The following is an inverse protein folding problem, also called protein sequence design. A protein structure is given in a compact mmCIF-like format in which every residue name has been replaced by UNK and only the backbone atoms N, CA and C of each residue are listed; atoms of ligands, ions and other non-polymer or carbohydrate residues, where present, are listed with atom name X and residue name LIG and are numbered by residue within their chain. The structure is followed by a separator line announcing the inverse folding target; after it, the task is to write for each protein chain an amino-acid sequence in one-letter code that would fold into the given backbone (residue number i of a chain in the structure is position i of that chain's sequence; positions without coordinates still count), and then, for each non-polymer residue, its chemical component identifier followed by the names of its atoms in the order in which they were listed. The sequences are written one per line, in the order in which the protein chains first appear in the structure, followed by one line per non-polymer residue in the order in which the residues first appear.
data_IF_854569812617
#
_entry.id   IF_854569812617
#
_cell.length_a   1.000
_cell.length_b   1.000
_cell.length_c   1.000
_cell.angle_alpha   90.00
_cell.angle_beta   90.00
_cell.angle_gamma   90.00
#
_symmetry.space_group_name_H-M   'P 1'
#
loop_
_entity.id
_entity.type
_entity.pdbx_description
1 polymer ?
#
# COMPACT_ATOMS: atom_id res chain seq x y z
N UNK A 1 7.69 -26.37 20.36
CA UNK A 1 7.52 -26.09 21.00
C UNK A 1 6.15 -27.15 21.49
N UNK A 2 6.11 -28.00 22.66
CA UNK A 2 4.81 -28.73 23.01
C UNK A 2 3.81 -27.74 23.72
N UNK A 3 2.82 -29.15 23.43
CA UNK A 3 1.51 -27.86 24.02
C UNK A 3 1.53 -27.81 25.26
N UNK A 4 2.01 -28.30 26.12
CA UNK A 4 2.54 -28.39 27.39
C UNK A 4 2.82 -27.17 27.61
N UNK A 5 4.16 -26.75 27.09
CA UNK A 5 5.07 -25.65 27.57
C UNK A 5 3.79 -24.42 26.95
N UNK A 6 3.64 -24.66 25.68
CA UNK A 6 2.61 -23.55 25.65
C UNK A 6 1.46 -22.92 26.51
N UNK A 7 1.28 -24.08 27.27
CA UNK A 7 -0.25 -23.56 27.64
C UNK A 7 0.23 -22.84 29.07
N UNK A 8 1.59 -23.77 29.88
CA UNK A 8 2.21 -22.76 30.76
C UNK A 8 2.54 -21.81 30.70
N UNK A 9 3.13 -21.07 29.26
CA UNK A 9 3.28 -19.84 28.82
C UNK A 9 2.28 -19.22 29.29
N UNK A 10 0.78 -19.41 28.58
CA UNK A 10 -0.36 -18.73 28.76
C UNK A 10 -0.53 -18.42 30.13
N UNK A 11 -0.67 -19.04 30.74
CA UNK A 11 -0.75 -18.68 32.50
C UNK A 11 0.25 -17.56 32.81
N UNK A 12 1.22 -17.11 32.35
CA UNK A 12 2.57 -16.08 32.58
C UNK A 12 1.43 -14.80 31.94
N UNK A 13 0.66 -14.89 31.05
CA UNK A 13 0.06 -13.83 30.33
C UNK A 13 -0.62 -12.84 31.47
N UNK A 14 -1.30 -13.67 32.73
CA UNK A 14 -1.49 -12.43 33.55
C UNK A 14 -0.66 -11.50 33.95
N UNK A 15 0.62 -11.68 34.07
CA UNK A 15 1.76 -10.64 34.45
C UNK A 15 1.77 -9.98 33.68
N UNK A 16 1.12 -9.89 32.60
CA UNK A 16 1.42 -8.56 31.45
C UNK A 16 -0.07 -7.66 31.45
N UNK A 17 0.86 -6.64 32.28
CA UNK A 17 0.10 -4.91 32.25
C UNK A 17 0.54 -4.32 31.43
N UNK A 18 -0.80 -3.31 31.34
CA UNK A 18 -0.88 -2.07 30.50
C UNK A 18 -1.26 -0.97 30.66
N UNK A 19 -0.80 0.62 30.86
CA UNK A 19 -0.75 1.43 31.01
C UNK A 19 -2.67 1.63 31.40
N UNK A 20 -3.63 2.21 32.04
CA UNK A 20 -4.47 2.13 31.68
C UNK A 20 -4.96 3.16 30.58
N UNK A 21 -4.27 4.35 30.28
CA UNK A 21 -3.57 5.75 29.87
C UNK A 21 -3.36 5.85 28.51
N UNK A 22 -3.90 5.91 27.40
CA UNK A 22 -2.60 5.67 26.16
C UNK A 22 -1.97 7.02 26.19
N UNK A 23 -2.68 8.52 26.85
CA UNK A 23 -2.15 9.68 26.98
C UNK A 23 -0.78 9.29 28.66
N UNK A 24 0.15 9.90 28.51
CA UNK A 24 0.91 9.91 29.49
C UNK A 24 0.61 11.53 30.62
N UNK A 25 0.89 11.43 31.36
CA UNK A 25 0.50 12.07 32.39
C UNK A 25 0.88 13.88 32.75
N UNK A 26 2.50 13.34 32.21
CA UNK A 26 3.15 14.68 31.67
C UNK A 26 3.42 14.75 30.41
N UNK A 27 2.36 14.46 29.31
CA UNK A 27 2.61 14.53 27.90
C UNK A 27 1.81 16.22 27.51
N UNK A 28 2.81 16.81 26.99
CA UNK A 28 2.28 18.23 26.89
C UNK A 28 1.08 18.45 25.92
N UNK A 29 0.16 19.14 26.59
CA UNK A 29 -1.31 19.62 25.92
C UNK A 29 -1.36 20.26 25.00
N UNK A 30 -0.31 21.10 24.38
CA UNK A 30 -0.64 21.75 23.09
C UNK A 30 -0.29 21.15 21.93
N UNK A 31 0.75 19.56 21.97
CA UNK A 31 1.29 18.83 20.90
C UNK A 31 0.89 17.84 20.53
N UNK A 32 -0.43 17.34 19.29
CA UNK A 32 -0.93 16.34 19.15
C UNK A 32 0.12 14.93 18.79
N UNK A 33 0.09 14.21 19.31
CA UNK A 33 1.01 12.92 18.91
C UNK A 33 0.70 12.68 17.99
N UNK A 34 1.58 11.77 17.75
CA UNK A 34 2.04 11.44 16.32
C UNK A 34 1.73 9.61 15.89
N UNK A 35 0.60 9.49 15.25
CA UNK A 35 0.47 8.14 14.94
C UNK A 35 1.46 7.36 14.30
N UNK A 36 1.92 6.50 15.25
CA UNK A 36 2.88 5.54 14.11
C UNK A 36 2.57 4.12 14.25
N UNK A 37 3.00 3.01 12.79
CA UNK A 37 2.32 1.97 12.94
C UNK A 37 3.41 1.83 12.14
N UNK A 38 3.55 0.24 12.14
CA UNK A 38 4.33 -0.87 12.26
C UNK A 38 3.20 -2.03 11.21
N UNK A 39 3.88 -2.79 10.61
CA UNK A 39 3.66 -4.39 9.75
C UNK A 39 5.07 -4.78 9.23
N UNK A 40 4.11 -5.97 9.17
CA UNK A 40 4.95 -7.45 9.07
C UNK A 40 4.09 -8.77 8.21
N UNK A 41 4.99 -9.26 7.65
CA UNK A 41 4.53 -10.14 6.80
C UNK A 41 5.61 -11.03 6.33
N UNK A 42 5.06 -12.94 7.07
CA UNK A 42 5.94 -13.64 6.80
C UNK A 42 5.78 -15.01 5.96
N UNK A 43 5.98 -16.07 5.83
CA UNK A 43 4.83 -16.83 5.26
C UNK A 43 3.34 -17.40 5.71
N UNK A 44 3.84 -17.21 7.26
CA UNK A 44 2.59 -18.08 7.81
C UNK A 44 1.73 -17.07 8.38
N UNK A 45 2.26 -15.97 8.21
CA UNK A 45 1.22 -14.70 8.84
C UNK A 45 1.18 -13.52 8.86
N UNK A 46 0.87 -12.35 9.22
CA UNK A 46 0.83 -11.07 8.64
C UNK A 46 0.23 -10.13 10.22
N UNK A 47 1.02 -9.48 10.18
CA UNK A 47 0.33 -8.40 11.27
C UNK A 47 0.46 -6.43 11.32
N UNK A 48 0.39 -6.13 12.25
CA UNK A 48 0.52 -4.25 12.00
C UNK A 48 0.05 -4.24 13.79
N UNK A 49 0.87 -3.07 14.37
CA UNK A 49 0.72 -2.54 15.51
C UNK A 49 0.67 -1.47 15.29
N UNK A 50 0.00 -0.16 16.56
CA UNK A 50 0.29 1.12 16.54
C UNK A 50 0.82 1.54 17.50
N UNK A 51 1.11 2.55 17.69
CA UNK A 51 1.56 3.72 18.59
C UNK A 51 1.17 5.16 18.60
N UNK A 52 0.59 5.55 19.81
CA UNK A 52 0.97 6.98 19.80
C UNK A 52 1.96 7.24 20.58
N UNK A 53 2.79 8.34 19.78
CA UNK A 53 3.84 9.10 19.87
C UNK A 53 4.19 10.45 20.72
N UNK A 54 4.13 10.37 21.91
CA UNK A 54 3.82 11.57 22.51
C UNK A 54 5.28 12.34 22.82
N UNK A 55 4.77 13.92 22.57
CA UNK A 55 5.80 14.78 23.48
C UNK A 55 5.65 15.34 24.52
N UNK A 56 6.67 15.48 25.64
CA UNK A 56 6.50 15.32 27.35
C UNK A 56 6.72 16.91 27.28
N UNK A 57 6.23 17.07 28.95
CA UNK A 57 6.62 19.00 28.75
C UNK A 57 8.09 19.31 28.77
N UNK A 58 8.60 18.22 29.17
CA UNK A 58 10.09 18.06 29.35
C UNK A 58 10.92 18.09 27.78
N UNK A 59 10.25 18.40 26.77
CA UNK A 59 10.50 17.86 25.17
C UNK A 59 10.85 16.26 24.95
N UNK A 60 10.97 15.63 25.60
CA UNK A 60 11.32 14.16 25.54
C UNK A 60 10.12 13.36 24.89
N UNK A 61 10.34 12.19 23.95
CA UNK A 61 9.33 11.85 23.91
C UNK A 61 8.46 10.46 24.34
N UNK A 62 7.68 9.69 24.12
CA UNK A 62 7.61 8.52 24.71
C UNK A 62 6.19 8.29 24.21
N UNK A 63 6.20 6.67 23.65
CA UNK A 63 5.31 5.64 22.69
C UNK A 63 4.85 4.82 23.72
N UNK A 64 3.53 5.29 23.51
CA UNK A 64 2.54 4.16 24.02
C UNK A 64 1.75 3.07 23.12
N UNK A 65 1.46 1.46 22.93
CA UNK A 65 0.86 0.98 21.97
C UNK A 65 -0.28 1.20 22.49
N UNK A 66 -1.24 1.31 21.16
CA UNK A 66 -2.83 1.16 21.09
C UNK A 66 -3.13 0.41 21.00
N UNK A 67 -2.81 -0.59 19.69
CA UNK A 67 -3.60 -1.92 19.03
C UNK A 67 -2.47 -2.68 18.38
N UNK A 68 -2.87 -3.51 18.46
CA UNK A 68 -1.75 -4.73 17.27
C UNK A 68 -3.03 -5.87 17.12
N UNK A 69 -2.92 -6.31 16.21
CA UNK A 69 -3.79 -7.14 15.41
C UNK A 69 -2.95 -8.17 14.28
N UNK A 70 -2.63 -9.31 14.66
CA UNK A 70 -2.16 -10.19 13.63
C UNK A 70 -3.48 -11.41 13.08
N UNK A 71 -2.97 -12.00 11.82
CA UNK A 71 -3.42 -13.12 11.48
C UNK A 71 -3.00 -13.84 10.86
N UNK A 72 -3.57 -14.95 10.68
CA UNK A 72 -2.56 -16.41 9.77
C UNK A 72 -2.67 -16.07 8.45
N UNK A 73 -1.82 -15.93 7.40
CA UNK A 73 -1.57 -15.99 6.13
C UNK A 73 -2.25 -16.89 5.40
N UNK A 74 -3.17 -16.99 4.52
CA UNK A 74 -4.33 -18.15 4.00
C UNK A 74 -3.24 -18.45 3.36
N UNK A 75 -3.87 -20.14 2.99
CA UNK A 75 -3.12 -21.29 2.99
C UNK A 75 -2.81 -21.06 1.38
N UNK A 76 -3.49 -20.59 0.39
CA UNK A 76 -3.33 -20.11 -1.02
C UNK A 76 -2.28 -19.34 -0.86
N UNK A 77 -1.65 -18.63 -0.07
CA UNK A 77 -0.65 -17.82 0.07
C UNK A 77 0.99 -18.08 0.38
N UNK A 78 0.93 -19.43 1.07
CA UNK A 78 1.71 -20.51 1.68
C UNK A 78 3.25 -20.20 0.54
N UNK A 79 3.61 -19.89 1.34
CA UNK A 79 5.58 -19.62 0.64
C UNK A 79 5.45 -18.23 -0.06
N UNK A 80 4.44 -17.37 0.11
CA UNK A 80 4.62 -16.06 -1.16
C UNK A 80 4.44 -15.01 0.26
N UNK A 81 5.45 -15.05 0.94
CA UNK A 81 5.89 -13.94 1.84
C UNK A 81 5.05 -12.42 1.65
N UNK A 82 5.79 -12.01 0.06
CA UNK A 82 4.93 -10.73 -0.61
C UNK A 82 3.81 -10.40 -0.57
N UNK A 83 2.76 -10.93 -0.43
CA UNK A 83 1.59 -11.10 -0.50
C UNK A 83 1.07 -11.28 0.72
N UNK A 84 1.60 -11.29 1.80
CA UNK A 84 1.22 -11.37 3.25
C UNK A 84 2.09 -10.10 3.91
N UNK A 85 2.88 -9.51 3.14
CA UNK A 85 3.76 -8.06 3.46
C UNK A 85 2.30 -7.27 3.03
N UNK A 86 1.83 -7.27 1.69
CA UNK A 86 1.14 -6.45 1.05
C UNK A 86 -0.10 -6.51 2.20
N UNK A 87 -0.38 -7.41 2.39
CA UNK A 87 -1.74 -7.65 3.91
C UNK A 87 -1.36 -7.09 4.66
N UNK A 88 -0.10 -7.02 5.26
CA UNK A 88 0.13 -6.33 6.28
C UNK A 88 0.18 -4.84 6.10
N UNK A 89 0.48 -4.30 5.38
CA UNK A 89 0.94 -3.02 5.09
C UNK A 89 -1.10 -2.15 5.03
N UNK A 90 -1.62 -3.25 4.49
CA UNK A 90 -3.14 -3.32 3.98
C UNK A 90 -3.89 -2.85 5.57
N UNK A 91 -3.73 -3.94 6.19
CA UNK A 91 -3.71 -3.90 7.59
C UNK A 91 -3.38 -2.78 8.75
N UNK A 92 -2.06 -2.16 8.52
CA UNK A 92 -1.71 -1.17 9.04
C UNK A 92 -2.63 -0.23 8.64
N UNK A 93 -3.09 0.54 7.48
CA UNK A 93 -3.58 1.09 6.91
C UNK A 93 -5.05 1.22 7.52
N UNK A 94 -5.71 0.14 7.63
CA UNK A 94 -7.00 0.07 8.15
C UNK A 94 -7.02 0.22 9.59
N UNK A 95 -5.99 -0.17 10.81
CA UNK A 95 -5.76 -0.02 12.01
C UNK A 95 -5.75 1.76 12.18
N UNK A 96 -4.83 2.50 11.14
CA UNK A 96 -5.05 3.86 11.30
C UNK A 96 -6.58 4.57 11.13
N UNK A 97 -7.16 4.18 10.31
CA UNK A 97 -8.80 4.51 9.89
C UNK A 97 -9.30 4.37 11.41
N UNK A 98 -8.96 3.01 11.96
CA UNK A 98 -9.95 2.20 12.96
C UNK A 98 -9.98 3.23 14.30
N UNK A 99 -8.41 3.41 14.60
CA UNK A 99 -7.93 4.51 15.27
C UNK A 99 -8.57 5.50 15.56
N UNK A 100 -8.15 6.31 14.47
CA UNK A 100 -8.84 7.72 14.10
C UNK A 100 -10.53 8.06 14.05
N UNK A 101 -10.97 6.79 13.92
CA UNK A 101 -12.81 7.23 13.99
C UNK A 101 -13.11 6.09 15.27
N UNK A 102 -11.95 5.42 15.99
CA UNK A 102 -12.88 5.20 17.67
C UNK A 102 -12.44 5.36 18.97
N UNK A 103 -11.42 6.43 18.41
CA UNK A 103 -10.47 6.33 19.84
C UNK A 103 -10.72 8.32 20.25
N UNK A 104 -11.17 8.81 19.46
CA UNK A 104 -11.42 10.18 19.94
C UNK A 104 -10.28 10.88 20.17
N UNK A 105 -8.69 9.94 19.71
CA UNK A 105 -7.44 11.41 19.59
C UNK A 105 -7.15 11.41 18.43
N UNK A 106 -7.19 13.10 18.25
CA UNK A 106 -6.62 13.44 17.39
C UNK A 106 -4.66 13.50 17.27
N UNK A 107 -4.39 13.46 16.22
CA UNK A 107 -2.88 13.04 15.82
C UNK A 107 -2.11 14.23 15.01
N UNK A 108 -1.19 14.25 14.82
CA UNK A 108 -0.57 15.40 14.18
C UNK A 108 0.07 14.75 12.92
N UNK A 109 0.26 13.69 12.72
CA UNK A 109 0.51 12.83 11.28
C UNK A 109 0.40 11.33 11.76
N UNK A 110 0.26 10.66 10.47
CA UNK A 110 0.77 9.55 10.46
C UNK A 110 2.05 9.49 10.04
N UNK A 111 2.67 7.93 10.71
CA UNK A 111 4.24 7.46 10.24
C UNK A 111 4.11 6.22 10.11
N UNK A 112 4.06 5.97 9.03
CA UNK A 112 3.72 3.96 9.11
C UNK A 112 5.37 3.81 8.32
N UNK A 113 5.83 2.22 8.80
CA UNK A 113 6.57 1.57 8.56
C UNK A 113 6.83 0.38 8.12
N UNK A 114 7.76 -0.24 7.70
CA UNK A 114 7.65 -1.87 6.72
C UNK A 114 9.11 -1.88 6.66
N UNK A 115 9.15 -3.41 6.30
CA UNK A 115 10.89 -3.57 6.19
C UNK A 115 10.90 -3.93 5.14
N UNK A 116 9.27 -4.60 4.15
CA UNK A 116 9.34 -4.66 2.65
C UNK A 116 9.56 -3.70 1.92
N UNK A 117 10.53 -3.77 0.95
CA UNK A 117 11.65 -2.77 0.02
C UNK A 117 10.41 -3.40 -1.03
N UNK A 118 9.78 -4.44 -1.86
CA UNK A 118 8.93 -3.92 -2.52
C UNK A 118 7.44 -4.01 -2.06
N UNK A 119 6.82 -4.06 -0.96
CA UNK A 119 5.85 -4.00 -0.68
C UNK A 119 5.76 -1.99 -0.86
N UNK A 120 6.41 -1.30 -0.29
CA UNK A 120 7.13 0.08 -0.68
C UNK A 120 7.07 0.96 -1.91
N UNK A 121 7.95 0.36 -2.75
CA UNK A 121 7.84 0.16 -4.15
C UNK A 121 6.41 0.46 -5.41
N UNK A 122 5.41 -0.68 -4.19
CA UNK A 122 4.33 -1.27 -5.04
C UNK A 122 3.36 0.04 -4.21
N UNK A 123 3.30 0.51 -3.23
CA UNK A 123 2.40 1.97 -2.50
C UNK A 123 2.83 2.95 -3.12
N UNK A 124 3.87 3.03 -3.47
CA UNK A 124 4.55 4.37 -4.48
C UNK A 124 4.21 4.46 -5.76
N UNK A 125 3.71 3.28 -6.35
CA UNK A 125 3.16 3.16 -7.83
C UNK A 125 1.75 3.22 -7.87
N UNK A 126 1.64 2.85 -9.33
CA UNK A 126 0.16 3.31 -9.24
C UNK A 126 -0.83 2.18 -9.40
N UNK A 127 -1.80 2.01 -8.64
CA UNK A 127 -2.67 0.53 -8.43
C UNK A 127 -2.85 -0.40 -9.12
N UNK A 128 -3.81 0.50 -10.25
CA UNK A 128 -3.90 -0.32 -12.04
C UNK A 128 -2.89 -0.91 -12.47
N UNK A 129 -1.88 -0.83 -12.40
CA UNK A 129 -0.57 -1.45 -12.95
C UNK A 129 0.02 -3.01 -11.93
N UNK A 130 -1.14 -3.24 -11.11
CA UNK A 130 -1.08 -4.73 -10.79
C UNK A 130 -2.44 -5.37 -11.05
N UNK A 131 -2.15 -7.17 -10.74
CA UNK A 131 -2.89 -7.48 -10.67
C UNK A 131 -4.50 -7.65 -9.43
N UNK A 132 -5.38 -8.29 -9.70
CA UNK A 132 -6.54 -7.69 -9.16
C UNK A 132 -6.10 -8.37 -7.24
N UNK A 133 -5.22 -8.94 -6.96
CA UNK A 133 -5.04 -9.12 -5.99
C UNK A 133 -4.34 -7.64 -5.05
N UNK A 134 -3.21 -7.10 -5.85
CA UNK A 134 -2.28 -6.11 -5.52
C UNK A 134 -3.05 -4.97 -5.52
N UNK A 135 -3.51 -4.51 -6.88
CA UNK A 135 -3.90 -3.65 -6.94
C UNK A 135 -5.15 -3.29 -5.94
N UNK A 136 -5.71 -4.22 -5.62
CA UNK A 136 -7.06 -3.85 -4.54
C UNK A 136 -6.70 -3.24 -3.38
N UNK A 137 -5.00 -3.82 -2.83
CA UNK A 137 -4.94 -3.79 -1.43
C UNK A 137 -3.58 -2.25 -1.61
N UNK A 138 -3.16 -2.19 -2.86
CA UNK A 138 -2.67 -0.83 -3.37
C UNK A 138 -3.53 0.34 -3.27
N UNK A 139 -4.51 0.44 -3.72
CA UNK A 139 -5.90 1.03 -3.84
C UNK A 139 -6.28 1.00 -2.67
N UNK A 140 -6.49 0.22 -2.07
CA UNK A 140 -7.12 0.44 -0.31
C UNK A 140 -6.05 1.38 0.29
N UNK A 141 -4.70 1.10 0.62
CA UNK A 141 -3.54 1.95 1.11
C UNK A 141 -3.89 2.82 0.95
N UNK A 142 -3.58 3.81 -0.73
CA UNK A 142 -3.17 4.84 -1.22
C UNK A 142 -4.45 5.64 -0.51
N UNK A 143 -5.91 5.13 -0.55
CA UNK A 143 -7.02 5.86 -0.53
C UNK A 143 -6.64 6.10 1.24
N UNK A 144 -6.08 5.48 1.99
CA UNK A 144 -6.74 5.64 3.64
C UNK A 144 -4.89 6.36 4.11
N UNK A 145 -3.64 6.51 3.75
CA UNK A 145 -2.40 6.65 4.18
C UNK A 145 -1.81 7.66 2.83
N UNK A 146 -1.36 8.62 3.31
CA UNK A 146 -0.50 9.11 2.43
C UNK A 146 0.85 8.48 2.05
N UNK A 147 0.86 8.66 1.06
CA UNK A 147 1.91 7.46 0.17
C UNK A 147 3.44 7.89 0.55
N UNK A 148 3.72 9.31 0.29
CA UNK A 148 4.91 9.98 0.84
C UNK A 148 5.11 9.43 2.24
N UNK A 149 4.30 9.27 3.24
CA UNK A 149 4.77 8.94 4.70
C UNK A 149 5.11 7.59 4.99
N UNK A 150 5.24 6.70 4.21
CA UNK A 150 5.92 5.78 3.87
C UNK A 150 6.96 5.29 3.99
N UNK A 151 8.03 4.45 5.11
CA UNK A 151 9.15 4.68 5.42
C UNK A 151 9.31 3.14 5.42
N UNK A 152 11.07 3.00 4.89
CA UNK A 152 11.51 1.28 5.31
C UNK A 152 12.68 1.50 6.30
N UNK A 153 12.68 0.63 6.86
CA UNK A 153 13.21 0.35 8.25
C UNK A 153 14.27 -1.15 7.85
N UNK A 154 15.69 -0.99 8.56
CA UNK A 154 15.52 -2.69 8.16
C UNK A 154 14.71 -3.71 9.37
N UNK A 155 14.97 -4.61 8.67
CA UNK A 155 14.17 -5.93 9.25
C UNK A 155 14.09 -6.23 10.94
N UNK A 156 15.42 -6.24 11.06
CA UNK A 156 15.65 -6.23 12.58
C UNK A 156 15.57 -5.07 13.54
N UNK A 157 14.87 -3.89 13.24
CA UNK A 157 14.14 -2.51 13.77
C UNK A 157 12.68 -2.62 13.68
N UNK A 158 12.18 -3.62 12.73
CA UNK A 158 10.71 -3.98 12.70
C UNK A 158 10.12 -4.57 13.81
N UNK A 159 9.61 -3.77 14.64
CA UNK A 159 9.11 -4.08 15.79
C UNK A 159 7.92 -5.06 15.76
N UNK A 160 6.97 -5.22 14.65
CA UNK A 160 5.88 -5.56 14.09
C UNK A 160 6.13 -7.68 13.79
N UNK A 161 7.40 -7.81 13.80
CA UNK A 161 8.49 -9.12 13.47
C UNK A 161 7.94 -9.84 14.84
N UNK A 162 7.57 -9.59 16.43
CA UNK A 162 6.74 -9.94 17.29
C UNK A 162 5.85 -10.37 16.84
N UNK A 163 4.52 -10.37 15.71
CA UNK A 163 3.55 -10.65 15.37
C UNK A 163 3.53 -11.92 14.58
N UNK A 164 4.33 -11.65 13.69
CA UNK A 164 4.62 -13.00 13.04
C UNK A 164 5.20 -14.17 13.07
N UNK A 165 6.51 -14.04 14.40
CA UNK A 165 7.39 -14.38 14.55
C UNK A 165 7.21 -15.36 16.00
N UNK A 166 6.12 -14.54 16.30
CA UNK A 166 5.56 -14.65 17.90
C UNK A 166 6.85 -14.47 19.01
N UNK A 167 6.50 -14.36 20.29
CA UNK A 167 7.35 -13.49 21.46
C UNK A 167 6.85 -14.64 22.68
N UNK A 168 7.74 -14.56 23.80
CA UNK A 168 6.89 -15.21 24.78
C UNK A 168 6.58 -13.78 25.64
N UNK A 169 5.89 -14.06 26.59
CA UNK A 169 4.73 -13.34 28.25
C UNK A 169 5.69 -12.22 28.41
N UNK A 170 7.37 -12.91 28.62
CA UNK A 170 8.35 -11.47 29.30
C UNK A 170 8.29 -10.88 28.36
N UNK A 171 8.68 -11.16 26.83
CA UNK A 171 8.43 -9.77 26.32
C UNK A 171 7.49 -8.77 25.90
N UNK A 172 6.55 -9.22 26.35
CA UNK A 172 5.55 -8.09 25.71
C UNK A 172 5.02 -7.57 27.41
N UNK A 173 5.99 -7.74 28.67
CA UNK A 173 5.29 -6.77 29.75
C UNK A 173 5.53 -5.26 29.87
N UNK A 174 4.65 -4.49 30.86
CA UNK A 174 5.35 -3.27 30.95
C UNK A 174 6.77 -2.92 31.05
N UNK A 175 6.93 -1.50 30.52
CA UNK A 175 8.54 -1.55 29.79
C UNK A 175 9.11 -2.19 29.01
N UNK A 176 8.63 -3.01 28.64
CA UNK A 176 9.36 -3.62 27.92
C UNK A 176 9.45 -3.03 25.94
N UNK A 177 10.35 -3.16 24.95
CA UNK A 177 10.09 -2.29 23.49
C UNK A 177 8.79 -3.30 23.01
N UNK A 178 7.92 -4.04 23.36
CA UNK A 178 6.47 -3.69 22.85
C UNK A 178 5.29 -2.81 23.09
N UNK A 179 5.72 -2.68 24.34
CA UNK A 179 4.79 -1.43 24.76
C UNK A 179 5.24 -0.51 24.58
N UNK A 180 6.63 0.14 24.41
CA UNK A 180 6.94 1.40 24.39
C UNK A 180 7.55 1.85 23.03
N UNK A 181 7.43 0.88 22.34
CA UNK A 181 7.97 0.96 21.09
C UNK A 181 9.66 0.76 20.81
N UNK A 182 10.20 0.93 19.48
CA UNK A 182 11.80 0.90 19.00
C UNK A 182 12.36 1.74 20.15
N UNK A 183 13.83 1.73 20.70
CA UNK A 183 14.41 2.56 21.57
C UNK A 183 14.57 3.48 20.90
N UNK A 184 14.60 3.64 19.02
CA UNK A 184 15.18 4.83 18.25
C UNK A 184 14.00 5.77 18.02
N UNK A 185 12.69 5.13 18.25
CA UNK A 185 11.32 5.75 18.01
C UNK A 185 10.73 6.96 19.13
N UNK A 186 11.93 7.36 20.16
CA UNK A 186 11.69 8.30 20.90
C UNK A 186 12.92 9.25 20.96
N UNK A 187 13.90 8.69 19.95
CA UNK A 187 14.91 9.68 19.31
C UNK A 187 14.55 11.01 18.50
N UNK A 188 15.54 11.45 17.95
CA UNK A 188 15.56 12.47 16.86
C UNK A 188 15.21 12.13 15.46
N UNK A 189 14.18 12.33 14.95
CA UNK A 189 13.95 11.56 13.59
C UNK A 189 15.23 11.38 12.34
N UNK A 190 15.96 12.34 12.88
CA UNK A 190 17.34 11.91 12.26
C UNK A 190 18.05 11.08 12.15
N UNK A 191 17.84 10.25 13.33
CA UNK A 191 18.33 9.04 14.13
C UNK A 191 17.57 8.01 13.97
N UNK A 192 16.15 8.21 12.96
CA UNK A 192 15.69 7.08 12.80
C UNK A 192 16.48 6.10 11.48
N UNK A 193 16.63 4.87 11.89
CA UNK A 193 16.49 3.83 10.59
C UNK A 193 15.91 3.82 9.35
N UNK A 194 15.80 4.31 9.13
CA UNK A 194 14.85 4.43 7.88
C UNK A 194 16.04 5.03 6.57
N UNK A 195 15.50 3.74 5.71
CA UNK A 195 16.43 3.49 4.21
C UNK A 195 15.87 4.11 3.39
N UNK A 196 16.45 3.84 2.31
CA UNK A 196 15.85 4.25 0.56
C UNK A 196 17.02 3.12 -0.43
N UNK A 197 16.96 2.14 0.20
CA UNK A 197 18.08 1.16 -1.24
C UNK A 197 16.82 0.69 -2.20
N UNK A 198 17.65 0.91 -3.14
CA UNK A 198 17.12 0.93 -4.60
C UNK A 198 16.53 -1.24 -5.04
N UNK A 199 15.63 -1.32 -5.46
CA UNK A 199 15.21 -2.96 -5.42
C UNK A 199 16.56 -3.43 -6.05
N UNK A 200 16.99 -4.50 -5.75
CA UNK A 200 17.70 -5.72 -6.38
C UNK A 200 17.20 -6.18 -7.69
N UNK A 201 17.39 -6.61 -8.50
CA UNK A 201 17.69 -7.65 -9.72
C UNK A 201 15.88 -8.23 -9.61
N UNK A 202 16.17 -8.99 -8.10
CA UNK A 202 15.45 -10.44 -7.90
C UNK A 202 14.04 -9.27 -7.50
N UNK A 203 14.06 -8.50 -6.46
CA UNK A 203 13.21 -7.51 -5.90
C UNK A 203 11.79 -6.88 -7.28
N UNK A 204 12.85 -6.68 -8.50
CA UNK A 204 12.53 -6.48 -9.59
C UNK A 204 11.49 -7.13 -10.27
N UNK A 205 12.21 -8.02 -10.47
CA UNK A 205 11.56 -9.53 -11.12
C UNK A 205 10.08 -9.86 -10.37
N UNK A 206 10.19 -10.24 -9.05
CA UNK A 206 8.82 -10.12 -7.50
C UNK A 206 8.40 -9.33 -8.16
N UNK A 207 8.49 -7.22 -8.41
CA UNK A 207 7.16 -6.68 -8.41
C UNK A 207 6.65 -7.32 -9.78
N UNK A 208 7.53 -7.52 -11.14
CA UNK A 208 6.70 -7.94 -12.17
C UNK A 208 5.93 -9.02 -12.23
N UNK A 209 6.24 -9.57 -11.41
CA UNK A 209 4.80 -10.79 -11.10
C UNK A 209 3.61 -10.27 -10.97
N UNK A 210 3.41 -9.39 -9.74
CA UNK A 210 2.37 -8.51 -9.59
C UNK A 210 1.77 -7.91 -10.69
N UNK A 211 2.39 -7.03 -11.58
CA UNK A 211 1.75 -6.38 -12.67
C UNK A 211 1.02 -7.24 -13.54
N UNK A 212 0.00 -6.23 -14.31
CA UNK A 212 -0.50 -6.73 -14.87
C UNK A 212 0.21 -7.37 -16.49
N UNK A 213 -0.21 -8.79 -16.91
CA UNK A 213 0.87 -8.67 -17.70
C UNK A 213 0.41 -7.79 -19.35
N UNK A 214 1.61 -6.91 -19.96
CA UNK A 214 1.18 -6.03 -20.96
C UNK A 214 1.12 -6.88 -22.25
N UNK A 215 1.39 -8.03 -22.13
CA UNK A 215 1.07 -9.31 -23.49
C UNK A 215 -0.30 -8.76 -24.21
N UNK A 216 -1.21 -8.49 -23.40
CA UNK A 216 -2.67 -8.12 -24.43
C UNK A 216 -2.86 -6.48 -24.90
N UNK A 217 -2.03 -5.51 -24.00
CA UNK A 217 -1.95 -3.99 -25.13
C UNK A 217 -1.22 -4.49 -26.06
N UNK A 218 -0.48 -4.72 -26.72
CA UNK A 218 0.43 -4.64 -27.93
C UNK A 218 -0.65 -5.73 -29.16
N UNK A 219 -1.16 -6.68 -28.45
CA UNK A 219 -2.33 -7.22 -29.76
C UNK A 219 -3.37 -6.32 -30.05
N UNK A 220 -3.69 -4.91 -29.48
CA UNK A 220 -4.91 -4.21 -29.79
C UNK A 220 -3.94 -3.45 -30.78
N UNK A 221 -2.99 -2.60 -30.92
CA UNK A 221 -2.34 -1.80 -31.28
C UNK A 221 -1.66 -2.83 -32.80
N UNK A 222 -1.24 -3.76 -32.55
CA UNK A 222 -0.49 -4.90 -33.41
C UNK A 222 -1.42 -5.20 -34.33
N UNK A 223 -3.27 -5.22 -34.60
CA UNK A 223 -3.54 -5.69 -35.24
C UNK A 223 -4.66 -4.60 -36.30
N UNK A 224 -4.86 -3.45 -35.89
CA UNK A 224 -4.86 -2.17 -36.68
C UNK A 224 -3.69 -2.47 -37.67
N UNK A 225 -3.87 -2.32 -39.02
CA UNK A 225 -2.90 -2.21 -39.89
C UNK A 225 -2.34 -0.41 -40.07
N UNK A 226 -1.12 -0.47 -39.33
CA UNK A 226 -0.53 1.11 -39.59
C UNK A 226 -0.86 2.11 -41.20
N UNK A 227 -1.57 1.47 -42.01
CA UNK A 227 -2.11 2.22 -43.05
C UNK A 227 -3.23 2.86 -43.78
N UNK A 228 -4.11 1.97 -42.45
CA UNK A 228 -5.23 2.99 -42.61
C UNK A 228 -5.47 4.38 -41.83
N UNK A 229 -5.47 5.66 -42.11
CA UNK A 229 -5.93 6.76 -41.97
C UNK A 229 -6.86 6.60 -40.84
N UNK A 230 -6.77 6.36 -39.50
CA UNK A 230 -7.86 6.67 -38.79
C UNK A 230 -8.45 7.87 -38.62
N UNK A 231 -9.25 7.97 -39.46
CA UNK A 231 -10.21 9.46 -39.77
C UNK A 231 -11.24 9.06 -38.54
N UNK A 232 -11.40 8.86 -37.20
CA UNK A 232 -12.46 8.78 -36.41
C UNK A 232 -13.99 10.13 -37.40
N UNK A 233 -14.13 9.72 -38.23
CA UNK A 233 -15.20 10.27 -39.00
C UNK A 233 -16.48 9.68 -37.43
N UNK A 234 -16.91 10.73 -37.18
CA UNK A 234 -18.07 10.50 -36.23
C UNK A 234 -18.98 9.63 -36.52
N UNK A 235 -19.11 8.87 -37.13
CA UNK A 235 -19.58 7.61 -37.54
C UNK A 235 -19.76 6.19 -36.23
N UNK A 236 -20.51 6.14 -35.65
CA UNK A 236 -21.03 5.56 -34.95
C UNK A 236 -20.61 4.44 -34.87
N UNK A 237 -20.39 3.22 -36.07
CA UNK A 237 -19.94 1.88 -36.23
C UNK A 237 -18.49 1.39 -35.88
N UNK A 238 -17.17 2.61 -36.23
CA UNK A 238 -16.01 2.46 -35.14
C UNK A 238 -16.37 2.25 -33.55
N UNK A 239 -16.97 3.05 -32.95
CA UNK A 239 -17.08 2.58 -31.38
C UNK A 239 -18.07 1.70 -31.19
N UNK A 240 -18.78 1.35 -31.71
CA UNK A 240 -19.38 -0.08 -31.76
C UNK A 240 -18.43 -1.46 -32.13
N UNK A 241 -17.59 -1.35 -32.81
CA UNK A 241 -16.89 -2.29 -33.26
C UNK A 241 -15.75 -2.37 -32.26
N UNK A 242 -15.27 -0.82 -31.29
CA UNK A 242 -14.19 -0.86 -30.16
C UNK A 242 -14.38 -1.89 -29.02
N UNK A 243 -16.41 -1.67 -28.93
CA UNK A 243 -16.79 -1.74 -27.45
C UNK A 243 -17.06 -3.64 -27.61
N UNK A 244 -17.62 -4.02 -29.00
CA UNK A 244 -17.66 -5.07 -28.80
C UNK A 244 -16.04 -5.97 -29.29
N UNK A 245 -15.04 -5.27 -29.08
CA UNK A 245 -13.68 -6.31 -29.04
C UNK A 245 -13.35 -6.31 -27.34
N UNK A 246 -13.62 -4.75 -26.70
CA UNK A 246 -13.45 -4.59 -25.32
C UNK A 246 -13.83 -5.79 -24.11
N UNK A 247 -13.42 -6.63 -23.75
CA UNK A 247 -13.97 -7.53 -22.51
C UNK A 247 -15.06 -7.24 -21.22
N UNK A 248 -14.12 -5.57 -20.95
CA UNK A 248 -14.19 -5.42 -20.05
C UNK A 248 -14.18 -3.54 -20.24
N UNK A 249 -15.48 -2.99 -19.23
CA UNK A 249 -15.42 -1.45 -19.42
C UNK A 249 -14.18 -0.53 -18.92
N UNK A 250 -13.05 -1.06 -18.32
CA UNK A 250 -11.81 -0.87 -18.03
C UNK A 250 -10.88 -0.62 -19.19
N UNK A 251 -10.86 -1.72 -20.40
CA UNK A 251 -10.28 -2.15 -21.33
C UNK A 251 -10.57 -1.11 -22.27
N UNK A 252 -12.25 -1.07 -22.20
CA UNK A 252 -12.45 0.26 -22.91
C UNK A 252 -12.23 1.54 -22.90
N UNK A 253 -12.10 2.12 -21.90
CA UNK A 253 -11.78 3.35 -21.57
C UNK A 253 -10.35 3.32 -21.93
N UNK A 254 -9.37 2.82 -21.47
CA UNK A 254 -8.15 2.57 -21.79
C UNK A 254 -7.98 2.86 -23.63
N UNK A 255 -8.80 1.73 -23.97
CA UNK A 255 -8.50 2.12 -25.37
C UNK A 255 -8.87 2.96 -26.13
N UNK A 256 -9.60 3.95 -25.58
CA UNK A 256 -10.51 5.14 -26.10
C UNK A 256 -9.85 6.16 -25.32
N UNK A 257 -8.56 5.92 -24.46
CA UNK A 257 -7.63 6.87 -23.76
C UNK A 257 -6.35 7.16 -25.13
N UNK A 258 -6.13 5.74 -25.18
CA UNK A 258 -5.20 5.76 -26.26
C UNK A 258 -5.41 6.40 -27.34
N UNK A 259 -6.96 6.56 -27.76
CA UNK A 259 -7.39 6.51 -29.25
C UNK A 259 -7.41 8.34 -29.15
N UNK A 260 -8.09 8.91 -28.08
CA UNK A 260 -7.93 10.45 -27.93
C UNK A 260 -6.62 11.03 -27.50
N UNK A 261 -5.49 10.49 -27.08
CA UNK A 261 -4.23 10.40 -26.89
C UNK A 261 -3.68 11.11 -28.52
N UNK A 262 -3.99 9.98 -29.64
CA UNK A 262 -3.49 10.19 -31.04
C UNK A 262 -4.45 11.06 -31.90
N UNK A 263 -5.68 11.32 -31.81
CA UNK A 263 -6.49 12.16 -32.53
C UNK A 263 -6.28 12.98 -31.79
N UNK A 264 -6.06 13.72 -30.99
CA UNK A 264 -6.11 15.26 -29.79
C UNK A 264 -5.02 15.68 -30.27
N UNK A 265 -4.10 15.76 -31.57
CA UNK A 265 -2.82 16.18 -31.86
C UNK A 265 -2.57 16.42 -33.50
N UNK A 266 -2.25 17.69 -34.08
CA UNK A 266 -1.41 17.65 -35.17
C UNK A 266 -0.69 16.66 -35.66
N UNK A 267 -0.40 16.74 -36.79
CA UNK A 267 0.54 15.54 -37.54
C UNK A 267 1.58 15.49 -37.59
N UNK A 268 2.30 14.15 -36.69
CA UNK A 268 3.59 13.72 -35.99
C UNK A 268 4.10 13.17 -36.51
N UNK A 269 5.39 12.86 -36.01
CA UNK A 269 6.40 12.23 -37.17
C UNK A 269 6.15 10.14 -36.44
N UNK A 270 6.59 9.66 -36.96
CA UNK A 270 6.10 8.33 -36.55
C UNK A 270 7.08 7.55 -35.62
N UNK A 271 7.83 8.45 -34.96
CA UNK A 271 8.95 8.28 -34.07
C UNK A 271 8.20 8.95 -32.80
N UNK A 272 7.53 10.10 -32.59
CA UNK A 272 7.04 10.51 -32.09
C UNK A 272 5.85 9.92 -31.34
N UNK A 273 5.21 8.79 -32.25
CA UNK A 273 3.92 8.06 -31.76
C UNK A 273 4.54 6.67 -31.50
N UNK A 274 5.46 6.24 -31.19
CA UNK A 274 5.87 5.28 -30.81
C UNK A 274 6.03 5.76 -29.11
N UNK A 275 6.91 6.59 -28.80
CA UNK A 275 6.91 6.98 -27.40
C UNK A 275 6.03 7.48 -26.75
N UNK A 276 4.65 7.61 -27.45
CA UNK A 276 3.20 8.08 -26.50
C UNK A 276 2.41 6.81 -26.41
N UNK A 277 2.64 6.01 -27.57
CA UNK A 277 1.77 5.12 -27.33
C UNK A 277 2.15 4.04 -26.08
N UNK A 278 3.24 4.11 -25.50
CA UNK A 278 4.01 2.89 -24.86
C UNK A 278 4.03 4.01 -23.02
N UNK A 279 3.57 5.19 -22.80
CA UNK A 279 3.51 5.75 -21.95
C UNK A 279 2.14 5.08 -21.22
N UNK A 280 2.00 5.18 -19.96
CA UNK A 280 0.69 4.97 -19.26
C UNK A 280 -0.09 6.05 -19.53
N UNK A 281 -1.62 5.30 -19.44
CA UNK A 281 -2.70 6.32 -19.41
C UNK A 281 -2.62 7.09 -18.13
N UNK A 282 -2.28 8.43 -17.98
CA UNK A 282 -2.49 9.43 -16.84
C UNK A 282 -3.87 9.15 -16.42
N UNK A 283 -4.45 9.52 -14.79
CA UNK A 283 -5.45 9.76 -14.10
C UNK A 283 -6.64 10.76 -15.35
N UNK A 284 -6.08 11.66 -16.01
CA UNK A 284 -7.02 12.86 -16.51
C UNK A 284 -7.17 12.30 -17.87
N UNK A 285 -5.94 11.65 -18.53
CA UNK A 285 -6.48 10.85 -20.00
C UNK A 285 -7.40 9.46 -19.36
N UNK A 286 -7.62 8.98 -18.53
CA UNK A 286 -8.65 8.17 -17.85
C UNK A 286 -10.28 8.42 -17.91
N UNK A 287 -10.30 9.71 -17.33
CA UNK A 287 -11.51 10.61 -17.21
C UNK A 287 -12.28 10.92 -18.42
N UNK A 288 -11.12 11.56 -19.11
CA UNK A 288 -11.53 12.17 -20.15
C UNK A 288 -12.06 11.18 -21.49
N UNK A 289 -11.28 9.89 -21.39
CA UNK A 289 -11.93 9.23 -22.23
C UNK A 289 -12.76 8.58 -21.42
N UNK A 290 -13.30 8.20 -19.86
CA UNK A 290 -14.67 8.23 -19.49
C UNK A 290 -15.78 8.68 -19.90
N UNK A 291 -15.50 9.87 -19.38
CA UNK A 291 -16.27 11.13 -20.24
C UNK A 291 -17.09 10.92 -21.56
N UNK A 292 -15.93 10.88 -22.21
CA UNK A 292 -16.20 10.66 -23.78
C UNK A 292 -17.01 9.69 -24.33
N UNK A 293 -16.87 8.17 -23.34
CA UNK A 293 -18.21 7.23 -23.09
C UNK A 293 -19.17 7.29 -23.23
N UNK A 294 -19.39 8.22 -22.07
CA UNK A 294 -20.65 8.68 -21.64
C UNK A 294 -21.50 9.45 -22.34
N UNK A 295 -20.66 10.72 -23.40
CA UNK A 295 -21.04 11.06 -23.55
C UNK A 295 -22.06 10.80 -25.50
N UNK A 296 -21.32 9.56 -25.82
CA UNK A 296 -21.07 8.83 -27.06
C UNK A 296 -22.67 7.50 -26.26
N UNK A 297 -22.54 7.44 -25.32
CA UNK A 297 -23.78 6.12 -24.82
C UNK A 297 -25.05 7.12 -24.92
N UNK A 298 -25.09 8.29 -24.44
CA UNK A 298 -26.14 9.30 -24.32
C UNK A 298 -27.13 9.99 -25.85
N UNK A 299 -25.62 9.76 -26.69
CA UNK A 299 -25.87 10.18 -28.22
C UNK A 299 -26.84 8.70 -28.83
N UNK A 300 -26.97 7.91 -28.49
CA UNK A 300 -27.12 6.26 -29.45
C UNK A 300 -28.92 6.41 -28.38
#
# INVERSE_FOLDING_TARGET
MKWTQYFQLLKTLKNVTFPRSIRPSNADEDIKPDLVTFCDGNPDAYGGVAYALWTLQDGSKEARIIVAKAKLGPLTHKGETVKNELSAATLASRLRTWIIENTGLEFARHVPFLDSRIVQDMVLKESYGYNTFAGLRVAEIQKKTDVASWNHIPSKENIANILTKGSIPENLKQGSTWQSGPVWLTKDESLWPVTRPKLSQEQLETVLKFQKGSTKIKCLVSSVPLTSKIYLSGDSSDMDALVARCSTLEKLIRATAYILRLVGRTPMNKDDMVGKVTKEVTAGEYNDAWNYLICWDQEQ
#
